data_IF_459291807108
#
_entry.id   IF_459291807108
#
_cell.length_a   1.000
_cell.length_b   1.000
_cell.length_c   1.000
_cell.angle_alpha   90.00
_cell.angle_beta   90.00
_cell.angle_gamma   90.00
#
_symmetry.space_group_name_H-M   'P 1'
#
loop_
_entity.id
_entity.type
_entity.pdbx_description
1 polymer ?
#
# COMPACT_ATOMS: atom_id res chain seq x y z
N UNK A 1 -7.95 1.24 13.30
CA UNK A 1 -6.33 0.51 13.46
C UNK A 1 -6.12 0.22 12.09
N UNK A 2 -6.47 -0.83 11.12
CA UNK A 2 -5.35 -0.28 9.70
C UNK A 2 -5.99 0.49 8.78
N UNK A 3 -6.94 1.17 8.85
CA UNK A 3 -7.02 2.65 8.12
C UNK A 3 -5.98 3.94 8.87
N UNK A 4 -5.98 3.65 9.85
CA UNK A 4 -4.95 4.59 10.81
C UNK A 4 -3.67 4.37 10.22
N UNK A 5 -3.34 2.81 9.93
CA UNK A 5 -1.55 2.71 9.82
C UNK A 5 -1.92 3.12 7.87
N UNK A 6 -2.63 2.91 7.49
CA UNK A 6 -2.35 3.37 5.63
C UNK A 6 -2.20 4.67 6.11
N UNK A 7 -3.58 5.85 6.87
CA UNK A 7 -3.07 7.29 6.71
C UNK A 7 -1.71 7.68 7.32
N UNK A 8 -1.47 7.13 8.59
CA UNK A 8 0.46 6.80 8.71
C UNK A 8 1.26 6.91 8.25
N UNK A 9 1.12 5.77 7.51
CA UNK A 9 2.09 5.71 6.43
C UNK A 9 2.41 6.60 5.51
N UNK A 10 1.04 7.19 4.69
CA UNK A 10 0.77 7.90 3.97
C UNK A 10 1.92 8.73 4.41
N UNK A 11 1.60 9.40 5.58
CA UNK A 11 1.89 10.94 5.90
C UNK A 11 3.30 10.67 5.94
N UNK A 12 3.88 9.52 6.63
CA UNK A 12 5.19 9.24 6.57
C UNK A 12 6.13 9.40 5.27
N UNK A 13 5.52 8.93 3.97
CA UNK A 13 5.58 8.75 2.74
C UNK A 13 5.78 10.73 2.54
N UNK A 14 4.96 11.05 2.30
CA UNK A 14 4.54 12.58 2.14
C UNK A 14 5.96 13.45 3.09
N UNK A 15 6.02 13.14 3.88
CA UNK A 15 7.24 14.08 4.82
C UNK A 15 8.75 13.43 4.54
N UNK A 16 9.01 12.23 4.43
CA UNK A 16 10.00 12.04 3.02
C UNK A 16 10.15 12.41 1.95
N UNK A 17 8.88 12.56 1.17
CA UNK A 17 9.22 12.98 -0.20
C UNK A 17 9.66 14.52 0.08
N UNK A 18 8.95 15.30 0.75
CA UNK A 18 9.34 16.48 1.05
C UNK A 18 10.83 16.96 1.74
N UNK A 19 11.24 16.18 2.34
CA UNK A 19 12.76 15.97 2.61
C UNK A 19 13.79 16.36 1.20
N UNK A 20 13.25 15.37 0.92
CA UNK A 20 13.79 14.61 -0.28
C UNK A 20 14.41 16.15 -1.83
N UNK A 21 13.03 16.62 -1.91
CA UNK A 21 12.64 17.76 -2.51
C UNK A 21 13.26 19.04 -2.08
N UNK A 22 13.57 19.16 -0.71
CA UNK A 22 13.84 19.86 0.24
C UNK A 22 15.47 20.54 -0.41
N UNK A 23 16.35 19.32 -0.90
CA UNK A 23 17.52 19.23 -1.56
C UNK A 23 18.51 19.37 -0.09
N UNK A 24 18.09 19.54 1.41
CA UNK A 24 19.23 19.98 2.11
C UNK A 24 19.91 18.55 2.75
N UNK A 25 19.33 17.38 2.20
CA UNK A 25 19.93 16.33 2.88
C UNK A 25 21.31 16.09 2.40
N UNK A 26 22.39 15.15 3.14
CA UNK A 26 23.07 14.84 2.87
C UNK A 26 23.28 13.71 1.69
N UNK A 27 24.10 13.23 0.91
CA UNK A 27 24.21 11.96 0.01
C UNK A 27 23.12 10.85 1.02
N UNK A 28 24.18 10.30 2.64
CA UNK A 28 24.05 9.13 3.00
C UNK A 28 22.54 9.52 3.64
N UNK A 29 22.03 10.92 3.60
CA UNK A 29 20.79 10.85 4.23
C UNK A 29 19.34 10.93 3.00
N UNK A 30 19.66 11.44 2.17
CA UNK A 30 18.68 11.67 0.83
C UNK A 30 18.65 9.70 0.93
N UNK A 31 19.41 8.84 0.69
CA UNK A 31 19.47 7.51 0.84
C UNK A 31 18.87 6.42 1.57
N UNK A 32 19.04 7.01 2.89
CA UNK A 32 18.68 6.67 3.88
C UNK A 32 16.56 7.61 3.99
N UNK A 33 16.49 8.29 3.30
CA UNK A 33 15.04 8.95 3.52
C UNK A 33 14.47 8.02 2.26
N UNK A 34 14.97 8.07 1.21
CA UNK A 34 14.72 7.51 -0.28
C UNK A 34 14.26 5.92 0.46
N UNK A 35 14.99 4.76 0.70
CA UNK A 35 14.87 3.62 1.64
C UNK A 35 13.37 3.38 2.24
N UNK A 36 13.68 4.41 3.29
CA UNK A 36 11.98 4.67 3.96
C UNK A 36 10.90 4.97 2.87
N UNK A 37 11.31 6.13 2.40
CA UNK A 37 10.04 6.15 0.83
C UNK A 37 9.24 5.38 0.22
N UNK A 38 10.26 4.35 -0.21
CA UNK A 38 10.13 3.10 -0.64
C UNK A 38 9.36 2.37 -0.07
N UNK A 39 9.94 1.66 1.32
CA UNK A 39 9.19 1.13 2.18
C UNK A 39 7.23 1.23 2.75
N UNK A 40 7.30 2.84 2.64
CA UNK A 40 6.36 3.47 3.00
C UNK A 40 5.55 3.29 1.66
N UNK A 41 5.99 3.65 0.41
CA UNK A 41 5.14 3.11 -0.61
C UNK A 41 4.84 2.03 -1.28
N UNK A 42 5.61 1.00 -0.83
CA UNK A 42 5.06 -0.37 -1.27
C UNK A 42 3.71 -0.73 -0.21
N UNK A 43 3.94 -0.62 0.99
CA UNK A 43 3.00 -0.76 2.10
C UNK A 43 1.66 0.31 1.74
N UNK A 44 1.64 1.07 0.99
CA UNK A 44 0.44 1.92 1.02
C UNK A 44 -0.09 1.41 -0.24
N UNK A 45 0.81 0.84 -1.44
CA UNK A 45 0.65 0.30 -2.60
C UNK A 45 -0.29 -1.07 -2.45
N UNK A 46 0.43 -1.94 -1.31
CA UNK A 46 -0.20 -2.74 -1.34
C UNK A 46 -1.81 -2.97 0.08
N UNK A 47 -1.92 -1.91 0.27
CA UNK A 47 -3.19 -1.61 1.02
C UNK A 47 -4.34 -1.20 0.48
N UNK A 48 -3.74 -0.01 -0.83
CA UNK A 48 -4.50 0.09 -1.60
C UNK A 48 -4.90 -0.79 -2.89
N UNK A 49 -4.29 -2.31 -2.68
CA UNK A 49 -4.37 -3.10 -4.08
C UNK A 49 -5.57 -4.57 -3.16
N UNK A 50 -5.04 -4.52 -2.01
CA UNK A 50 -6.23 -4.99 -0.77
C UNK A 50 -7.74 -4.72 -0.78
N UNK A 51 -7.90 -3.19 -0.88
CA UNK A 51 -8.73 -2.24 -0.78
C UNK A 51 -9.89 -2.59 -2.00
N UNK A 52 -9.12 -2.22 -3.31
CA UNK A 52 -9.25 -2.64 -4.84
C UNK A 52 -9.61 -3.97 -4.42
N UNK A 53 -9.68 -4.82 -4.32
CA UNK A 53 -9.74 -6.27 -4.55
C UNK A 53 -11.36 -6.80 -3.73
N UNK A 54 -11.15 -5.92 -2.85
CA UNK A 54 -12.97 -6.15 -1.62
C UNK A 54 -13.79 -5.37 -2.37
N UNK A 55 -13.27 -4.14 -3.11
CA UNK A 55 -14.34 -3.30 -3.91
C UNK A 55 -14.96 -4.23 -5.39
N UNK A 56 -13.86 -4.66 -6.03
CA UNK A 56 -14.11 -5.46 -6.92
C UNK A 56 -14.87 -6.72 -6.79
N UNK A 57 -14.55 -7.73 -5.49
CA UNK A 57 -15.46 -9.05 -5.29
C UNK A 57 -16.53 -7.96 -4.63
N UNK A 58 -16.92 -6.85 -3.94
CA UNK A 58 -18.15 -6.48 -3.91
C UNK A 58 -18.76 -6.28 -5.10
N UNK A 59 -18.02 -5.21 -5.84
CA UNK A 59 -19.18 -5.39 -6.92
C UNK A 59 -19.67 -6.29 -7.89
N UNK A 60 -19.00 -7.64 -8.25
CA UNK A 60 -19.25 -9.03 -8.64
C UNK A 60 -20.22 -9.42 -8.25
N UNK A 61 -20.36 -9.35 -7.05
CA UNK A 61 -21.88 -10.10 -6.03
C UNK A 61 -23.12 -9.17 -6.46
N UNK A 62 -22.94 -7.59 -6.37
CA UNK A 62 -23.39 -7.10 -6.93
C UNK A 62 -24.05 -6.88 -7.82
N UNK A 63 -23.34 -6.98 -9.12
CA UNK A 63 -23.63 -7.30 -10.48
C UNK A 63 -24.40 -8.69 -11.00
N UNK A 64 -24.57 -9.32 -9.76
CA UNK A 64 -24.89 -10.67 -9.68
C UNK A 64 -24.48 -11.91 -10.47
N UNK A 65 -22.60 -11.53 -10.94
CA UNK A 65 -22.33 -12.66 -11.43
C UNK A 65 -21.19 -13.45 -10.03
N UNK A 66 -21.48 -14.37 -10.57
CA UNK A 66 -20.64 -15.00 -9.65
C UNK A 66 -19.08 -15.18 -9.87
N UNK A 67 -18.35 -15.30 -8.34
CA UNK A 67 -17.12 -15.54 -8.64
C UNK A 67 -16.62 -16.77 -8.19
N UNK A 68 -16.17 -17.66 -8.67
CA UNK A 68 -15.50 -19.24 -8.68
C UNK A 68 -14.16 -18.39 -8.18
N UNK A 69 -14.25 -19.38 -6.30
CA UNK A 69 -13.07 -19.24 -5.88
C UNK A 69 -12.14 -20.81 -6.52
N UNK A 70 -11.23 -20.10 -6.58
CA UNK A 70 -10.25 -21.55 -6.83
C UNK A 70 -10.13 -21.88 -5.12
N UNK A 71 -11.37 -22.89 -5.46
CA UNK A 71 -10.69 -24.23 -4.23
C UNK A 71 -9.37 -24.50 -4.60
N UNK A 72 -8.24 -24.60 -3.25
CA UNK A 72 -7.03 -24.94 -2.61
C UNK A 72 -7.39 -26.02 -2.11
N UNK A 73 -7.94 -27.62 -2.67
CA UNK A 73 -7.24 -28.59 -1.88
C UNK A 73 -6.16 -28.27 -1.14
N UNK A 74 -6.46 -28.24 0.48
CA UNK A 74 -5.74 -28.90 1.28
C UNK A 74 -4.70 -30.00 0.83
N UNK A 75 -3.30 -29.86 0.46
CA UNK A 75 -2.31 -30.66 0.28
C UNK A 75 -2.31 -31.55 1.67
N UNK A 76 -3.11 -32.76 1.63
CA UNK A 76 -2.81 -34.03 2.37
C UNK A 76 -1.91 -34.75 2.04
#
# INVERSE_FOLDING_TARGET
>A
MAVEKFETALKKLEEVVKKLEGGELSLEDSLKAFEEGIKQAAFCSKKLNEAEKRVEVLLKQKDGRFITEQFQPEDE
#
